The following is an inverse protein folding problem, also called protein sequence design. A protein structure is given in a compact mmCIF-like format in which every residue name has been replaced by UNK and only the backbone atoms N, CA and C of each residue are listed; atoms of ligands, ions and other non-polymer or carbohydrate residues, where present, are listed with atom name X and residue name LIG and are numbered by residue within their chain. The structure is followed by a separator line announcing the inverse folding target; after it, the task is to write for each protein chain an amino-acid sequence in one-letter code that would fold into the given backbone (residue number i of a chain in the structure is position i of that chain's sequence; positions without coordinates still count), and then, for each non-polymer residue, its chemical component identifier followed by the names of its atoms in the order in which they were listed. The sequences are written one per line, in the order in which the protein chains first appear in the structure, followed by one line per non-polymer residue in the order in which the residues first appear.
data_IF_174446442776
#
_entry.id   IF_174446442776
#
_cell.length_a   1.000
_cell.length_b   1.000
_cell.length_c   1.000
_cell.angle_alpha   90.00
_cell.angle_beta   90.00
_cell.angle_gamma   90.00
#
_symmetry.space_group_name_H-M   'P 1'
#
loop_
_entity.id
_entity.type
_entity.pdbx_description
1 polymer ?
#
# COMPACT_ATOMS: atom_id res chain seq x y z
N UNK A 1 8.55 -17.03 22.93
CA UNK A 1 8.09 -15.93 23.03
C UNK A 1 9.05 -15.47 21.79
N UNK A 2 8.36 -15.68 20.69
CA UNK A 2 9.14 -14.61 19.80
C UNK A 2 8.40 -13.13 19.75
N UNK A 3 9.44 -12.08 19.72
CA UNK A 3 8.28 -10.73 19.61
C UNK A 3 7.91 -10.62 17.95
N UNK A 4 6.98 -10.34 17.94
CA UNK A 4 6.11 -9.40 16.98
C UNK A 4 6.77 -8.54 16.03
N UNK A 5 7.43 -9.14 15.30
CA UNK A 5 7.90 -8.40 14.31
C UNK A 5 6.75 -7.49 13.22
N UNK A 6 6.78 -6.13 13.52
CA UNK A 6 5.58 -5.03 12.78
C UNK A 6 5.88 -5.22 11.54
N UNK A 7 5.05 -4.85 10.49
CA UNK A 7 4.99 -4.82 9.26
C UNK A 7 5.97 -4.16 9.00
N UNK A 8 6.27 -4.65 7.66
CA UNK A 8 7.22 -3.89 6.69
C UNK A 8 6.49 -2.52 5.80
N UNK A 9 7.29 -1.77 5.40
CA UNK A 9 6.79 -0.98 5.10
C UNK A 9 6.03 -1.11 3.87
N UNK A 10 6.11 -1.73 3.05
CA UNK A 10 5.51 -2.32 1.92
C UNK A 10 3.86 -3.06 2.36
N UNK A 11 3.97 -3.50 3.24
CA UNK A 11 2.92 -4.33 4.07
C UNK A 11 2.03 -3.59 4.67
N UNK A 12 2.66 -2.11 5.49
CA UNK A 12 1.71 -1.13 5.70
C UNK A 12 0.88 -0.29 4.64
N UNK A 13 1.92 -0.29 3.20
CA UNK A 13 1.37 0.58 2.69
C UNK A 13 -0.12 -0.32 1.72
N UNK A 14 0.23 -1.72 1.36
CA UNK A 14 -0.69 -2.72 1.36
C UNK A 14 -2.26 -2.41 1.93
N UNK A 15 -1.86 -2.31 3.79
CA UNK A 15 -2.75 -2.57 4.56
C UNK A 15 -3.90 -1.20 4.00
N UNK A 16 -3.35 0.09 3.98
CA UNK A 16 -3.65 1.38 3.73
C UNK A 16 -4.51 1.09 2.08
N UNK A 17 -3.51 0.31 1.01
CA UNK A 17 -4.52 0.57 -0.34
C UNK A 17 -5.59 0.23 -0.43
N UNK A 18 -5.74 -1.15 0.83
CA UNK A 18 -6.93 -2.65 0.65
C UNK A 18 -7.93 -1.50 1.27
N UNK A 19 -7.52 -0.85 2.44
CA UNK A 19 -8.78 0.27 3.40
C UNK A 19 -9.18 0.82 2.43
N UNK A 20 -8.30 1.88 1.63
CA UNK A 20 -8.91 2.89 0.59
C UNK A 20 -9.82 2.58 -0.25
N UNK A 21 -9.23 1.42 -1.11
CA UNK A 21 -10.47 0.57 -2.49
C UNK A 21 -11.49 0.20 -1.55
N UNK A 22 -11.84 -0.32 -0.83
CA UNK A 22 -12.59 -0.57 0.06
C UNK A 22 -13.87 -0.09 0.63
N UNK A 23 -13.84 1.29 1.46
CA UNK A 23 -14.06 2.25 1.82
C UNK A 23 -15.39 3.08 1.17
N UNK A 24 -14.22 3.36 -0.15
CA UNK A 24 -15.02 4.13 -1.02
C UNK A 24 -16.44 3.32 -1.78
N UNK A 25 -16.51 2.03 -0.98
CA UNK A 25 -17.73 0.68 -1.40
C UNK A 25 -18.66 1.07 -0.42
N UNK A 26 -18.68 1.74 0.85
CA UNK A 26 -19.62 1.64 1.48
C UNK A 26 -19.28 0.59 2.83
N UNK A 27 -20.06 0.99 3.84
CA UNK A 27 -19.82 0.03 5.39
C UNK A 27 -20.34 -1.44 5.02
N UNK A 28 -20.77 -1.80 4.00
CA UNK A 28 -20.78 -3.01 3.74
C UNK A 28 -19.65 -4.18 3.52
N UNK A 29 -18.53 -3.12 3.03
CA UNK A 29 -17.25 -3.78 2.86
C UNK A 29 -16.32 -4.07 4.20
N UNK A 30 -16.64 -3.24 5.04
CA UNK A 30 -15.92 -3.68 6.35
C UNK A 30 -16.62 -4.74 7.08
N UNK A 31 -17.75 -5.03 7.01
CA UNK A 31 -18.26 -6.28 7.69
C UNK A 31 -17.93 -7.58 6.91
N UNK A 32 -17.88 -7.37 5.65
CA UNK A 32 -17.22 -8.46 4.85
C UNK A 32 -15.82 -8.89 5.13
N UNK A 33 -14.89 -7.60 4.96
CA UNK A 33 -13.49 -7.88 5.40
C UNK A 33 -13.09 -8.69 6.82
N UNK A 34 -14.01 -8.14 7.79
CA UNK A 34 -13.93 -8.91 9.18
C UNK A 34 -14.40 -10.43 9.37
N UNK A 35 -15.16 -10.40 8.27
CA UNK A 35 -15.57 -11.97 8.19
C UNK A 35 -14.57 -12.65 7.22
N UNK A 36 -13.51 -12.17 6.42
CA UNK A 36 -12.50 -12.48 5.37
C UNK A 36 -11.56 -13.23 6.93
N UNK A 37 -11.23 -11.96 7.66
CA UNK A 37 -9.99 -11.84 8.36
C UNK A 37 -10.31 -13.02 9.62
N UNK A 38 -11.96 -13.58 10.41
CA UNK A 38 -12.18 -14.37 10.69
C UNK A 38 -11.86 -15.95 10.42
N UNK A 39 -12.53 -16.13 9.26
CA UNK A 39 -12.12 -16.96 8.23
C UNK A 39 -10.58 -17.49 8.25
N UNK A 40 -9.52 -16.26 7.66
CA UNK A 40 -8.15 -16.86 7.54
C UNK A 40 -7.42 -17.26 8.94
N UNK A 41 -7.89 -16.14 9.99
CA UNK A 41 -7.76 -16.91 11.71
C UNK A 41 -8.09 -18.14 12.32
N UNK A 42 -9.64 -18.33 11.94
CA UNK A 42 -10.02 -19.68 11.82
C UNK A 42 -9.30 -20.75 11.78
N UNK A 43 -8.64 -21.20 10.33
CA UNK A 43 -8.28 -21.75 9.23
C UNK A 43 -6.47 -21.80 8.83
N UNK A 44 -5.84 -21.11 9.70
CA UNK A 44 -4.87 -20.75 9.78
C UNK A 44 -3.74 -21.78 9.85
N UNK A 45 -4.34 -22.63 10.74
CA UNK A 45 -3.33 -24.14 10.93
C UNK A 45 -3.43 -25.48 10.56
N UNK A 46 -4.35 -25.33 9.07
CA UNK A 46 -4.77 -26.08 8.08
C UNK A 46 -3.59 -25.92 7.16
N UNK A 47 -3.49 -27.25 6.19
CA UNK A 47 -3.12 -27.51 4.96
C UNK A 47 -3.31 -26.57 4.19
N UNK A 48 -2.29 -25.46 3.38
CA UNK A 48 -2.53 -24.53 2.57
C UNK A 48 -3.89 -23.37 3.18
N UNK A 49 -3.57 -22.85 3.69
CA UNK A 49 -4.64 -21.97 4.18
C UNK A 49 -4.69 -20.57 3.54
N UNK A 50 -3.78 -20.05 3.15
CA UNK A 50 -3.50 -19.02 1.90
C UNK A 50 -4.79 -19.38 0.67
N UNK A 51 -4.33 -20.29 -0.11
CA UNK A 51 -4.89 -21.25 -0.75
C UNK A 51 -6.52 -21.75 -0.87
N UNK A 52 -6.39 -21.91 0.04
CA UNK A 52 -7.91 -22.26 0.62
C UNK A 52 -8.81 -20.90 1.25
N UNK A 53 -8.33 -19.62 1.46
CA UNK A 53 -8.65 -18.52 1.92
C UNK A 53 -9.11 -17.67 0.35
N UNK A 54 -7.98 -18.29 -0.53
CA UNK A 54 -8.65 -17.42 -1.85
C UNK A 54 -10.02 -18.14 -2.72
N UNK A 55 -9.68 -19.70 -2.42
CA UNK A 55 -10.86 -20.42 -2.82
C UNK A 55 -11.77 -19.88 -2.39
N UNK A 56 -12.06 -19.79 -0.59
CA UNK A 56 -13.30 -19.27 -0.19
C UNK A 56 -13.95 -18.09 -0.43
N UNK A 57 -12.70 -16.76 -1.01
CA UNK A 57 -13.15 -15.42 -1.78
C UNK A 57 -14.05 -15.54 -2.76
N UNK A 58 -13.48 -16.69 -3.59
CA UNK A 58 -14.13 -17.03 -4.89
C UNK A 58 -15.92 -17.63 -5.17
N UNK A 59 -15.45 -18.50 -3.96
CA UNK A 59 -16.91 -19.49 -3.28
C UNK A 59 -17.37 -17.96 -2.94
N UNK A 60 -17.39 -17.21 -2.37
CA UNK A 60 -18.25 -15.74 -1.89
C UNK A 60 -18.90 -15.02 -2.99
N UNK A 61 -17.69 -15.25 -3.70
CA UNK A 61 -17.86 -13.97 -5.09
C UNK A 61 -19.03 -14.25 -5.85
N UNK A 62 -18.90 -15.70 -6.67
CA UNK A 62 -19.94 -16.94 -7.01
C UNK A 62 -20.72 -16.79 -7.11
N UNK A 63 -21.34 -16.84 -5.60
CA UNK A 63 -22.75 -17.75 -4.77
C UNK A 63 -23.06 -16.22 -3.87
N UNK A 64 -22.29 -14.86 -3.96
CA UNK A 64 -22.92 -13.83 -3.32
C UNK A 64 -24.37 -13.25 -3.74
N UNK A 65 -24.91 -13.84 -4.77
CA UNK A 65 -26.13 -14.02 -4.77
C UNK A 65 -27.52 -15.23 -4.62
N UNK A 66 -26.75 -15.69 -3.42
CA UNK A 66 -27.45 -17.02 -3.02
C UNK A 66 -27.10 -16.65 -1.44
N UNK A 67 -26.44 -16.02 -0.74
CA UNK A 67 -25.93 -15.95 0.46
C UNK A 67 -26.12 -14.26 0.95
N UNK A 68 -26.15 -13.99 0.28
CA UNK A 68 -26.46 -12.07 0.64
C UNK A 68 -27.61 -12.06 0.94
N UNK A 69 -27.89 -11.47 2.54
CA UNK A 69 -28.97 -10.81 2.91
C UNK A 69 -29.44 -9.56 2.23
N UNK A 70 -28.65 -8.76 1.55
CA UNK A 70 -29.09 -7.56 0.90
C UNK A 70 -28.72 -8.04 -0.79
N UNK A 71 -29.53 -6.92 -1.99
CA UNK A 71 -28.98 -6.54 -2.99
C UNK A 71 -27.85 -6.09 -3.56
N UNK A 72 -27.17 -5.46 -2.65
CA UNK A 72 -25.73 -5.27 -2.70
C UNK A 72 -24.66 -6.02 -2.01
N UNK A 73 -24.77 -7.42 -1.57
CA UNK A 73 -24.48 -8.28 -1.10
C UNK A 73 -22.95 -8.44 -1.98
N UNK A 74 -23.55 -9.16 -3.44
CA UNK A 74 -22.80 -10.00 -4.23
C UNK A 74 -21.45 -8.64 -4.82
N UNK A 75 -22.16 -7.70 -5.03
CA UNK A 75 -21.17 -6.48 -5.67
C UNK A 75 -19.70 -6.30 -4.50
N UNK A 76 -19.83 -6.18 -3.42
CA UNK A 76 -19.18 -6.12 -2.01
C UNK A 76 -18.19 -7.54 -2.39
N UNK A 77 -18.85 -9.00 -2.00
CA UNK A 77 -17.75 -10.27 -2.81
C UNK A 77 -16.61 -10.28 -3.51
N UNK A 78 -17.43 -9.36 -4.88
CA UNK A 78 -16.83 -9.66 -6.14
C UNK A 78 -15.56 -8.33 -6.03
N UNK A 79 -15.92 -7.61 -5.52
CA UNK A 79 -14.75 -6.53 -5.27
C UNK A 79 -13.62 -6.74 -4.24
N UNK A 80 -14.31 -7.76 -2.97
CA UNK A 80 -13.50 -8.23 -1.87
C UNK A 80 -12.41 -9.20 -2.96
N UNK A 81 -12.79 -9.98 -3.44
CA UNK A 81 -12.35 -10.84 -4.27
C UNK A 81 -10.93 -10.16 -5.12
N UNK A 82 -11.39 -9.16 -5.88
CA UNK A 82 -10.32 -8.72 -6.90
C UNK A 82 -9.68 -8.04 -5.90
N UNK A 83 -9.54 -7.18 -4.73
CA UNK A 83 -8.88 -6.03 -4.30
C UNK A 83 -7.90 -7.06 -3.65
N UNK A 84 -8.03 -8.20 -2.60
CA UNK A 84 -7.82 -9.78 -2.12
C UNK A 84 -6.19 -9.96 -3.17
N UNK A 85 -7.12 -10.04 -4.24
CA UNK A 85 -6.65 -10.94 -5.63
C UNK A 85 -4.76 -10.10 -5.87
N UNK A 86 -5.59 -8.99 -6.19
CA UNK A 86 -4.15 -7.30 -6.59
C UNK A 86 -3.18 -7.52 -5.56
N UNK A 87 -3.68 -7.63 -4.14
CA UNK A 87 -2.55 -7.27 -3.28
C UNK A 87 -2.46 -8.48 -2.22
N UNK A 88 -2.95 -9.32 -2.06
CA UNK A 88 -2.69 -10.72 -1.26
C UNK A 88 -1.80 -11.97 -1.81
N UNK A 89 -1.97 -12.04 -3.47
CA UNK A 89 -1.35 -13.27 -3.60
C UNK A 89 -0.63 -13.52 -3.77
N UNK A 90 0.30 -12.55 -3.58
CA UNK A 90 2.14 -12.97 -3.32
C UNK A 90 2.13 -13.35 -2.31
N UNK A 91 0.93 -13.03 -0.86
CA UNK A 91 1.14 -14.12 0.34
C UNK A 91 0.91 -15.04 0.57
N UNK A 92 0.14 -15.61 -0.58
CA UNK A 92 -0.75 -16.64 -0.11
C UNK A 92 0.07 -17.74 0.48
N UNK A 93 1.29 -17.89 0.38
CA UNK A 93 2.29 -19.28 1.40
C UNK A 93 2.49 -18.50 2.68
N UNK A 94 2.06 -17.34 2.88
CA UNK A 94 2.22 -16.46 4.37
C UNK A 94 1.00 -15.59 4.50
N UNK A 95 0.23 -16.45 5.51
CA UNK A 95 -0.99 -16.55 6.06
C UNK A 95 -0.94 -15.65 7.36
N UNK A 96 0.44 -15.73 8.16
CA UNK A 96 0.27 -14.67 9.00
C UNK A 96 0.58 -13.10 8.36
N UNK A 97 1.31 -12.91 7.69
CA UNK A 97 1.43 -12.06 6.82
C UNK A 97 0.43 -11.38 6.60
N UNK A 98 -0.58 -12.08 5.90
CA UNK A 98 -2.10 -11.88 5.25
C UNK A 98 -2.96 -11.33 6.71
N UNK A 99 -2.68 -12.42 7.52
CA UNK A 99 -3.76 -11.45 8.97
C UNK A 99 -3.06 -10.04 9.66
N UNK A 100 -1.80 -9.96 9.07
CA UNK A 100 -1.16 -8.65 9.95
C UNK A 100 -1.82 -7.68 9.20
N UNK A 101 -1.21 -7.97 7.48
CA UNK A 101 -2.23 -6.94 6.31
C UNK A 101 -3.36 -6.31 6.67
N UNK A 102 -4.45 -7.71 6.68
CA UNK A 102 -5.89 -7.45 6.95
C UNK A 102 -6.42 -6.91 8.03
N UNK A 103 -5.89 -7.11 9.15
CA UNK A 103 -5.81 -6.73 10.83
C UNK A 103 -5.77 -5.37 10.81
N UNK A 104 -4.55 -4.70 10.09
CA UNK A 104 -4.76 -3.40 9.90
C UNK A 104 -5.22 -2.42 8.60
N UNK A 105 -5.53 -3.25 7.59
CA UNK A 105 -6.73 -2.74 6.73
C UNK A 105 -8.02 -2.23 7.30
N UNK A 106 -8.32 -3.52 8.03
CA UNK A 106 -10.54 -3.54 9.18
C UNK A 106 -9.49 -2.07 10.00
N UNK A 107 -8.83 -1.32 10.53
CA UNK A 107 -8.38 -0.38 11.58
C UNK A 107 -8.26 0.97 10.66
N UNK A 108 -7.84 1.36 9.58
CA UNK A 108 -7.53 2.01 8.55
C UNK A 108 -9.43 2.46 8.27
N UNK A 109 -9.85 1.36 7.60
CA UNK A 109 -11.35 1.33 7.32
C UNK A 109 -11.48 2.07 8.41
N UNK A 110 -11.87 1.48 9.59
CA UNK A 110 -12.52 2.09 11.14
C UNK A 110 -11.81 3.61 11.11
N UNK A 111 -10.67 3.84 10.72
CA UNK A 111 -10.15 5.26 11.22
C UNK A 111 -10.80 6.33 10.03
N UNK A 112 -11.01 6.00 8.65
CA UNK A 112 -11.66 6.57 7.47
C UNK A 112 -12.95 6.93 7.67
N UNK A 113 -13.81 6.24 8.34
CA UNK A 113 -14.95 6.63 8.78
C UNK A 113 -15.58 7.65 9.38
N UNK A 114 -14.42 7.67 10.60
CA UNK A 114 -14.54 8.78 11.05
C UNK A 114 -13.69 10.05 10.97
N UNK A 115 -12.65 9.88 9.32
CA UNK A 115 -11.93 10.75 9.35
C UNK A 115 -11.58 11.09 7.70
N UNK A 116 -12.29 11.71 6.93
CA UNK A 116 -12.35 11.92 5.89
C UNK A 116 -10.65 11.61 4.96
N UNK A 117 -11.08 10.85 3.87
CA UNK A 117 -9.45 10.16 3.32
C UNK A 117 -8.74 11.52 2.93
N UNK A 118 -7.40 11.89 3.67
CA UNK A 118 -6.72 12.79 3.17
C UNK A 118 -6.40 13.93 4.58
N UNK A 119 -7.27 13.30 5.86
CA UNK A 119 -7.35 14.65 7.17
C UNK A 119 -6.56 13.28 7.80
N UNK A 120 -5.69 13.63 8.44
CA UNK A 120 -5.10 12.70 9.49
C UNK A 120 -5.47 13.55 10.71
N UNK A 121 -6.28 13.21 11.91
CA UNK A 121 -6.63 13.48 13.02
C UNK A 121 -5.74 14.01 13.81
N UNK A 122 -5.59 14.82 14.46
CA UNK A 122 -4.51 15.50 15.73
C UNK A 122 -5.41 13.94 16.71
N UNK A 123 -4.39 13.59 16.79
CA UNK A 123 -5.00 12.22 18.50
C UNK A 123 -4.88 13.37 19.40
N UNK A 124 -5.43 13.79 20.31
CA UNK A 124 -5.28 14.42 21.67
C UNK A 124 -4.04 14.25 22.48
N UNK A 125 -2.81 14.74 22.33
CA UNK A 125 -2.29 14.52 23.16
C UNK A 125 -1.81 13.92 24.61
N UNK A 126 -2.89 14.35 25.06
CA UNK A 126 -2.75 13.53 26.31
C UNK A 126 -3.74 12.18 26.50
N UNK A 127 -3.62 11.76 25.25
CA UNK A 127 -4.32 10.35 25.28
C UNK A 127 -3.57 9.43 24.45
N UNK A 128 -2.23 9.60 23.97
CA UNK A 128 -1.46 8.88 23.20
C UNK A 128 -0.31 8.63 24.22
N UNK A 129 0.25 6.76 24.04
CA UNK A 129 1.02 6.75 24.79
C UNK A 129 2.67 7.56 24.23
N UNK A 130 3.75 7.44 24.89
CA UNK A 130 5.02 8.00 23.88
C UNK A 130 4.89 7.21 22.93
N UNK A 131 4.89 5.90 22.38
CA UNK A 131 5.03 5.19 21.29
C UNK A 131 3.99 5.29 20.20
N UNK A 132 3.17 5.71 20.76
CA UNK A 132 1.99 5.97 19.72
C UNK A 132 2.11 7.63 18.95
N UNK A 133 2.71 8.70 20.05
CA UNK A 133 3.16 9.87 19.43
C UNK A 133 4.69 10.04 18.62
N UNK A 134 5.43 8.61 18.88
CA UNK A 134 6.58 9.01 18.11
C UNK A 134 6.24 8.38 16.55
N UNK A 135 5.72 7.24 16.59
CA UNK A 135 5.12 6.94 15.66
C UNK A 135 4.11 7.82 14.54
N UNK A 136 3.39 8.58 15.41
CA UNK A 136 2.30 9.60 14.84
C UNK A 136 3.38 10.66 14.16
N UNK A 137 4.32 11.06 15.27
CA UNK A 137 5.33 12.25 14.79
C UNK A 137 6.35 11.51 13.25
N UNK A 138 6.68 10.35 13.32
CA UNK A 138 7.56 9.39 12.33
C UNK A 138 6.46 9.09 11.08
N UNK A 139 5.46 8.90 11.03
CA UNK A 139 3.83 9.00 10.42
C UNK A 139 3.98 10.16 9.81
N UNK A 140 3.25 11.20 10.29
CA UNK A 140 3.21 12.54 10.06
C UNK A 140 4.47 13.09 9.30
N UNK A 141 5.84 13.38 9.92
CA UNK A 141 6.68 13.04 8.87
C UNK A 141 6.76 12.75 7.72
N UNK A 142 6.44 11.64 7.52
CA UNK A 142 6.18 10.65 6.42
C UNK A 142 5.45 11.17 5.31
N UNK A 143 4.23 11.76 5.60
CA UNK A 143 2.67 12.10 5.25
C UNK A 143 2.47 13.48 4.80
N UNK A 144 3.47 14.78 5.89
CA UNK A 144 2.88 15.73 5.14
C UNK A 144 4.29 16.43 4.82
N UNK A 145 5.27 15.41 4.09
CA UNK A 145 5.91 15.70 2.95
C UNK A 145 4.67 15.95 1.70
N UNK A 146 3.99 16.56 2.07
CA UNK A 146 3.58 17.02 0.54
C UNK A 146 4.78 17.02 -0.52
N UNK A 147 5.10 16.23 -1.36
CA UNK A 147 5.99 16.61 -2.38
C UNK A 147 5.81 17.43 -2.93
N UNK A 148 7.26 18.69 -3.04
CA UNK A 148 7.21 19.68 -3.80
C UNK A 148 8.12 19.32 -5.20
N UNK A 149 7.48 20.25 -5.56
CA UNK A 149 8.63 20.31 -7.19
C UNK A 149 9.82 20.98 -6.66
N UNK A 150 11.03 20.27 -7.16
CA UNK A 150 12.36 20.61 -6.84
C UNK A 150 12.94 19.37 -5.26
N UNK A 151 11.97 18.88 -4.79
CA UNK A 151 12.63 18.05 -3.51
C UNK A 151 12.94 16.78 -4.51
N UNK A 152 14.02 16.04 -3.38
CA UNK A 152 15.09 15.33 -3.68
C UNK A 152 14.55 14.07 -3.08
N UNK A 153 15.04 12.99 -3.80
CA UNK A 153 14.39 11.67 -2.90
C UNK A 153 15.80 10.70 -3.66
N UNK A 154 15.87 9.65 -2.86
CA UNK A 154 16.53 8.31 -3.08
C UNK A 154 15.66 7.26 -4.21
N UNK A 155 15.85 7.05 -5.07
CA UNK A 155 15.65 6.00 -6.41
C UNK A 155 16.45 5.32 -6.81
N UNK A 156 15.99 3.92 -7.11
CA UNK A 156 17.06 2.57 -7.54
C UNK A 156 16.58 2.53 -9.14
N UNK A 157 17.93 2.80 -9.73
CA UNK A 157 17.81 2.67 -10.81
C UNK A 157 17.39 0.66 -11.39
N UNK A 158 16.69 0.87 -12.19
CA UNK A 158 15.76 -0.64 -12.48
C UNK A 158 16.27 -1.12 -13.67
N UNK A 159 16.19 -0.26 -14.49
CA UNK A 159 16.52 -0.37 -15.84
C UNK A 159 16.97 0.95 -16.77
N UNK A 160 18.18 0.70 -17.64
CA UNK A 160 17.96 1.47 -18.72
C UNK A 160 18.46 1.22 -19.90
N UNK A 161 18.06 1.91 -20.62
CA UNK A 161 18.17 2.04 -22.14
C UNK A 161 18.90 2.80 -23.05
N UNK A 162 19.88 2.14 -24.06
CA UNK A 162 20.53 3.20 -24.82
C UNK A 162 19.89 3.41 -25.67
N UNK A 163 19.34 3.33 -26.55
CA UNK A 163 18.03 3.53 -27.32
C UNK A 163 17.21 5.03 -26.96
N UNK A 164 17.63 6.00 -27.22
CA UNK A 164 16.61 7.17 -26.09
C UNK A 164 17.35 7.91 -25.19
N UNK A 165 18.96 7.12 -24.69
CA UNK A 165 18.78 7.56 -23.45
C UNK A 165 18.18 7.42 -22.59
N UNK A 166 17.06 6.44 -21.94
CA UNK A 166 16.15 6.12 -21.11
C UNK A 166 16.51 5.68 -20.01
N UNK A 167 16.33 5.98 -18.44
CA UNK A 167 16.19 5.55 -17.22
C UNK A 167 15.33 5.10 -16.58
N UNK A 168 15.05 3.96 -16.26
CA UNK A 168 13.91 3.61 -14.82
C UNK A 168 14.17 4.02 -13.66
N UNK A 169 13.88 4.29 -12.99
CA UNK A 169 13.63 4.91 -11.50
C UNK A 169 12.49 4.04 -11.06
N UNK A 170 13.07 3.55 -9.87
CA UNK A 170 11.58 3.07 -8.88
C UNK A 170 12.31 3.93 -8.17
N UNK A 171 10.90 4.74 -7.08
CA UNK A 171 10.90 4.93 -6.19
C UNK A 171 9.21 4.99 -5.43
N UNK A 172 9.19 5.16 -4.46
CA UNK A 172 8.17 4.82 -3.61
C UNK A 172 7.30 3.60 -4.13
N UNK A 173 7.67 2.39 -4.86
CA UNK A 173 7.05 1.40 -5.23
C UNK A 173 6.52 2.20 -6.64
N UNK A 174 6.83 3.10 -7.52
CA UNK A 174 6.44 3.27 -8.63
C UNK A 174 7.71 3.33 -9.76
N UNK A 175 7.40 2.99 -10.70
CA UNK A 175 8.37 3.10 -12.05
C UNK A 175 7.99 4.30 -12.54
N UNK A 176 9.37 5.02 -13.32
CA UNK A 176 9.27 5.94 -14.00
C UNK A 176 10.09 6.30 -14.91
N UNK A 177 9.96 6.45 -16.53
CA UNK A 177 10.70 6.24 -17.35
C UNK A 177 11.60 7.74 -17.61
N UNK A 178 12.99 8.50 -18.00
CA UNK A 178 13.34 9.34 -18.24
C UNK A 178 13.91 9.69 -18.68
N UNK A 179 14.18 10.28 -20.13
CA UNK A 179 15.04 10.36 -21.04
C UNK A 179 16.57 11.34 -19.87
N UNK A 180 17.50 10.82 -20.01
CA UNK A 180 18.63 11.47 -19.04
C UNK A 180 20.08 11.69 -20.38
N UNK A 181 19.82 12.18 -21.46
CA UNK A 181 20.35 12.62 -22.53
C UNK A 181 22.00 12.95 -21.92
N UNK A 182 22.14 13.91 -20.84
CA UNK A 182 23.32 14.37 -20.56
C UNK A 182 24.06 13.41 -19.32
N UNK A 183 23.12 12.83 -18.07
CA UNK A 183 23.20 11.92 -17.21
C UNK A 183 23.60 10.45 -17.80
N UNK A 184 23.30 9.86 -18.50
CA UNK A 184 22.84 8.60 -18.97
C UNK A 184 24.16 8.08 -18.54
N UNK A 185 25.11 8.21 -18.89
CA UNK A 185 26.37 7.68 -18.78
C UNK A 185 26.82 7.50 -17.14
N UNK A 186 26.33 8.94 -16.41
CA UNK A 186 26.74 8.55 -14.78
C UNK A 186 25.82 8.09 -14.04
N UNK A 187 24.67 7.69 -14.81
CA UNK A 187 24.17 6.27 -14.06
C UNK A 187 24.28 5.16 -13.90
N UNK A 188 24.45 4.65 -13.04
CA UNK A 188 24.66 3.18 -13.13
C UNK A 188 23.26 2.39 -12.82
N UNK A 189 23.33 1.39 -13.93
CA UNK A 189 21.99 0.27 -13.43
C UNK A 189 22.19 -0.55 -11.80
N UNK A 190 21.14 -0.70 -11.26
CA UNK A 190 21.15 -1.18 -10.08
C UNK A 190 21.65 -0.17 -9.01
N UNK A 191 21.87 1.11 -8.91
CA UNK A 191 22.61 2.20 -8.27
C UNK A 191 21.27 2.44 -7.66
N UNK A 192 21.64 2.98 -6.27
CA UNK A 192 20.56 3.96 -5.61
C UNK A 192 21.45 5.49 -5.53
N UNK A 193 20.09 6.16 -6.69
CA UNK A 193 20.72 7.46 -6.88
C UNK A 193 19.48 8.68 -6.44
N UNK A 194 20.24 9.93 -5.93
CA UNK A 194 19.30 11.19 -6.42
C UNK A 194 18.77 11.47 -6.97
N UNK A 195 17.26 11.32 -6.75
CA UNK A 195 16.55 12.35 -8.38
C UNK A 195 16.02 13.49 -7.48
N UNK A 196 15.34 14.06 -8.15
CA UNK A 196 14.46 15.50 -7.80
C UNK A 196 12.93 15.57 -8.90
N UNK A 197 12.36 16.24 -7.92
CA UNK A 197 10.87 16.02 -8.46
C UNK A 197 10.73 17.06 -9.73
N UNK A 198 10.43 16.74 -10.67
CA UNK A 198 10.20 17.89 -11.96
C UNK A 198 8.96 18.50 -11.67
N UNK A 199 7.82 17.47 -11.67
CA UNK A 199 6.51 17.89 -11.67
C UNK A 199 5.87 17.07 -10.78
N UNK A 200 4.59 17.27 -10.33
CA UNK A 200 3.91 16.85 -9.91
C UNK A 200 2.39 17.03 -10.93
N UNK A 201 1.53 15.90 -10.39
CA UNK A 201 -0.09 15.78 -11.24
C UNK A 201 -0.89 16.37 -10.34
N UNK A 202 -2.21 16.74 -10.69
CA UNK A 202 -3.11 17.48 -9.90
C UNK A 202 -3.26 16.92 -8.68
N UNK A 203 -3.41 15.44 -8.84
CA UNK A 203 -3.71 14.98 -7.33
C UNK A 203 -2.47 14.90 -6.30
N UNK A 204 -1.20 15.17 -6.85
CA UNK A 204 -0.08 15.67 -6.06
C UNK A 204 0.93 14.23 -6.21
N UNK A 205 0.65 13.38 -6.93
CA UNK A 205 1.75 12.25 -7.04
C UNK A 205 2.28 12.98 -8.03
N UNK A 206 3.82 11.92 -8.12
CA UNK A 206 4.96 12.20 -8.89
C UNK A 206 4.21 11.99 -10.68
N UNK A 207 4.63 13.35 -11.81
CA UNK A 207 4.58 13.36 -12.90
C UNK A 207 6.61 12.73 -13.31
N UNK A 208 6.58 13.64 -13.22
CA UNK A 208 8.41 13.49 -13.39
C UNK A 208 9.55 13.43 -12.45
N UNK A 209 10.42 13.18 -12.58
CA UNK A 209 11.77 12.83 -12.02
C UNK A 209 12.60 13.43 -13.11
N UNK A 210 13.84 13.69 -12.58
CA UNK A 210 15.31 13.87 -13.21
C UNK A 210 16.50 13.55 -12.25
N UNK A 211 17.48 12.88 -12.48
CA UNK A 211 18.38 12.63 -11.80
C UNK A 211 19.39 14.21 -11.57
N UNK A 212 19.31 14.21 -9.77
CA UNK A 212 20.21 15.08 -9.46
C UNK A 212 21.38 14.69 -8.90
N UNK A 213 22.71 15.13 -9.85
CA UNK A 213 23.84 15.06 -9.27
C UNK A 213 24.44 15.14 -8.01
N UNK A 214 24.55 14.61 -7.31
CA UNK A 214 25.28 15.17 -5.72
C UNK A 214 26.45 16.28 -6.64
N UNK A 215 26.46 17.24 -6.02
CA UNK A 215 27.82 18.35 -6.27
C UNK A 215 28.80 18.17 -5.32
N UNK A 216 29.45 17.39 -5.68
CA UNK A 216 30.88 17.35 -4.94
C UNK A 216 30.89 19.28 -4.38
N UNK A 217 31.03 18.61 -2.82
CA UNK A 217 31.66 19.47 -2.06
C UNK A 217 33.00 19.26 -1.45
#
# INVERSE_FOLDING_TARGET
MQAAEGLTEIQWKIADAIANELTRQGSGSLTELRKAVSYLRAYSGQEDPGKNFFSYLEALAKNGSKIGHSNQTPEYYKSIQLVYNKYLRRYEEKPADMLQILGWAVRFMHYYKTFPIGELPSIPKNLASPKVIAMQEALQQLSTSKLKEGQTLDAKVVNKQVKGKQVTYELLGFEFKEREPKNFDLIAEGAIVKVEIKSLKEDGTINHVKFFPASQS
#
